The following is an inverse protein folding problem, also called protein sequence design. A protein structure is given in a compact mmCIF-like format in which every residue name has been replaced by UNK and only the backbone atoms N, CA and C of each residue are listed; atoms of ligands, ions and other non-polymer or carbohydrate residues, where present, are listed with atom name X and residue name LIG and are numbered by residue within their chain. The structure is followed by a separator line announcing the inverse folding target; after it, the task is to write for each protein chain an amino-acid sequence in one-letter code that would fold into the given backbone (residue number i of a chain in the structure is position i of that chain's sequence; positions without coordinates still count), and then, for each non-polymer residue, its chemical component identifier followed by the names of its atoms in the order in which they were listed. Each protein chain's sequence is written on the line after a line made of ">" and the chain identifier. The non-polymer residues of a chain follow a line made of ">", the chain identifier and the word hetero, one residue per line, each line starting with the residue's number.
data_IF_716834431578
#
_entry.id   IF_716834431578
#
_cell.length_a   1.000
_cell.length_b   1.000
_cell.length_c   1.000
_cell.angle_alpha   90.00
_cell.angle_beta   90.00
_cell.angle_gamma   90.00
#
_symmetry.space_group_name_H-M   'P 1'
#
loop_
_entity.id
_entity.type
_entity.pdbx_description
1 polymer ?
#
# COMPACT_ATOMS: atom_id res chain seq x y z
N UNK A 1 12.70 15.10 11.14
CA UNK A 1 12.82 14.58 12.54
C UNK A 1 12.65 15.69 13.24
N UNK A 2 11.56 15.65 14.03
CA UNK A 2 10.90 16.49 14.90
C UNK A 2 11.59 16.64 16.17
N UNK A 3 11.42 17.47 16.65
CA UNK A 3 11.67 17.93 18.06
C UNK A 3 10.51 17.88 19.24
N UNK A 4 11.69 16.73 20.77
CA UNK A 4 10.65 16.43 21.62
C UNK A 4 9.40 17.13 22.01
N UNK A 5 9.35 18.38 22.17
CA UNK A 5 8.36 19.23 22.01
C UNK A 5 7.29 19.24 21.25
N UNK A 6 7.64 18.50 19.54
CA UNK A 6 6.91 18.84 18.40
C UNK A 6 7.20 20.37 18.34
N UNK A 7 7.73 21.34 18.38
CA UNK A 7 8.06 22.22 17.75
C UNK A 7 9.03 22.86 16.66
N UNK A 8 9.47 22.33 16.20
CA UNK A 8 10.69 22.32 15.31
C UNK A 8 11.16 21.24 14.57
N UNK A 9 10.91 21.01 13.14
CA UNK A 9 11.22 19.53 12.18
C UNK A 9 12.60 20.17 11.51
N UNK A 10 13.69 19.27 10.86
CA UNK A 10 14.19 18.89 10.07
C UNK A 10 14.21 17.90 8.71
N UNK A 11 14.91 18.42 7.85
CA UNK A 11 14.80 17.55 6.97
C UNK A 11 15.90 16.19 7.23
N UNK A 12 15.76 15.14 6.87
CA UNK A 12 16.79 13.82 7.81
C UNK A 12 17.52 13.27 5.98
N UNK A 13 15.92 13.27 5.22
CA UNK A 13 16.63 12.96 3.87
C UNK A 13 15.77 13.30 3.12
N UNK A 14 15.75 13.45 1.55
CA UNK A 14 14.70 13.66 0.92
C UNK A 14 15.20 13.28 -0.70
N UNK A 15 14.54 12.90 -1.37
CA UNK A 15 14.79 12.05 -2.83
C UNK A 15 14.67 13.21 -3.53
N UNK A 16 15.40 13.27 -4.57
CA UNK A 16 16.16 14.41 -5.64
C UNK A 16 15.48 14.27 -7.11
N UNK A 17 14.92 13.43 -7.07
CA UNK A 17 13.95 13.00 -8.64
C UNK A 17 12.68 13.84 -8.33
N UNK A 18 13.05 14.19 -9.35
CA UNK A 18 11.54 15.14 -9.91
C UNK A 18 10.31 14.52 -10.94
N UNK A 19 10.68 13.08 -11.15
CA UNK A 19 10.20 12.50 -12.47
C UNK A 19 9.05 11.56 -11.51
N UNK A 20 8.14 11.45 -11.90
CA UNK A 20 6.87 10.30 -11.18
C UNK A 20 7.48 9.08 -12.07
N UNK A 21 7.71 9.07 -12.67
CA UNK A 21 8.22 7.88 -13.70
C UNK A 21 9.43 7.22 -12.72
N UNK A 22 10.34 7.78 -13.12
CA UNK A 22 12.42 8.05 -12.88
C UNK A 22 12.57 8.18 -11.48
N UNK A 23 11.93 7.74 -10.67
CA UNK A 23 11.50 7.93 -9.24
C UNK A 23 12.66 7.46 -8.57
N UNK A 24 13.55 7.88 -7.54
CA UNK A 24 14.50 7.83 -6.70
C UNK A 24 14.19 6.64 -5.31
N UNK A 25 13.81 7.52 -5.04
CA UNK A 25 12.52 6.61 -3.64
C UNK A 25 10.93 6.50 -4.30
N UNK A 26 10.04 7.16 -3.02
CA UNK A 26 8.85 6.57 -3.10
C UNK A 26 7.71 7.92 -3.35
N UNK A 27 6.85 7.31 -4.19
CA UNK A 27 6.13 8.73 -5.09
C UNK A 27 4.82 8.30 -5.13
N UNK A 28 4.08 8.34 -3.86
CA UNK A 28 2.65 7.18 -3.74
C UNK A 28 1.22 8.14 -4.07
N UNK A 29 0.47 8.06 -4.60
CA UNK A 29 -0.81 8.90 -5.08
C UNK A 29 -1.50 8.74 -4.27
N UNK A 30 -2.63 7.59 -3.71
CA UNK A 30 -3.76 7.50 -3.19
C UNK A 30 -2.87 6.85 -1.67
N UNK A 31 -2.56 5.56 -1.94
CA UNK A 31 -2.15 5.04 -0.45
C UNK A 31 -1.27 5.44 0.89
N UNK A 32 -1.47 5.90 1.97
CA UNK A 32 -0.73 6.35 3.17
C UNK A 32 0.61 5.04 3.45
N UNK A 33 1.89 5.70 2.86
CA UNK A 33 3.17 4.96 3.03
C UNK A 33 3.08 4.41 4.70
N UNK A 34 3.51 2.67 4.85
CA UNK A 34 3.51 2.21 5.94
C UNK A 34 5.58 2.58 6.53
N UNK A 35 5.39 2.79 7.63
CA UNK A 35 6.64 2.96 8.47
C UNK A 35 6.72 2.37 9.44
N UNK A 36 7.85 1.12 9.86
CA UNK A 36 7.76 -0.23 10.88
C UNK A 36 8.32 0.38 11.70
N UNK A 37 9.19 1.74 11.75
CA UNK A 37 10.31 2.09 12.37
C UNK A 37 11.88 1.89 12.01
N UNK A 38 12.03 0.86 10.86
CA UNK A 38 13.48 0.48 9.87
C UNK A 38 13.21 0.79 8.23
N UNK A 39 11.97 0.92 7.79
CA UNK A 39 11.33 0.30 6.23
C UNK A 39 10.54 1.36 6.40
N UNK A 40 10.23 1.80 4.87
CA UNK A 40 9.30 2.54 4.30
C UNK A 40 8.28 1.51 3.68
N UNK A 41 6.75 0.89 3.30
CA UNK A 41 6.57 0.27 2.70
C UNK A 41 5.22 1.32 1.92
N UNK A 42 5.16 1.18 0.38
CA UNK A 42 4.23 1.41 -0.16
C UNK A 42 4.03 1.62 -1.82
N UNK A 43 2.93 2.14 -2.15
CA UNK A 43 2.78 1.75 -3.76
C UNK A 43 3.05 2.91 -4.74
N UNK A 44 3.79 2.86 -5.56
CA UNK A 44 4.42 4.54 -6.37
C UNK A 44 3.20 4.16 -7.10
N UNK A 45 3.03 5.69 -8.02
CA UNK A 45 2.57 6.48 -9.26
C UNK A 45 1.29 5.34 -10.04
N UNK A 46 2.84 4.45 -10.46
CA UNK A 46 2.86 3.42 -11.37
C UNK A 46 2.43 2.28 -11.21
N UNK A 47 1.87 1.66 -9.67
CA UNK A 47 1.88 0.41 -9.13
C UNK A 47 2.79 -0.14 -8.52
N UNK A 48 4.03 0.24 -8.76
CA UNK A 48 5.18 -0.35 -8.13
C UNK A 48 5.33 -0.13 -6.55
N UNK A 49 4.88 -1.71 -5.80
CA UNK A 49 5.14 -2.06 -4.34
C UNK A 49 6.36 -1.83 -4.14
N UNK A 50 6.54 -0.76 -3.43
CA UNK A 50 8.40 -0.61 -2.64
C UNK A 50 8.69 -0.79 -1.48
N UNK A 51 9.67 -1.40 -1.00
CA UNK A 51 10.31 -1.23 -0.02
C UNK A 51 11.37 -0.39 0.42
N UNK A 52 11.97 0.24 0.97
CA UNK A 52 12.77 1.72 1.70
C UNK A 52 13.60 1.83 2.80
N UNK A 53 14.75 1.85 3.06
CA UNK A 53 15.79 2.18 4.09
C UNK A 53 14.65 3.29 4.71
N UNK A 54 14.36 3.52 5.70
CA UNK A 54 13.60 4.47 6.40
C UNK A 54 14.54 5.74 7.18
N UNK A 55 16.28 5.01 7.37
CA UNK A 55 16.88 5.95 7.69
C UNK A 55 17.45 7.15 5.97
N UNK A 56 18.05 6.96 5.14
CA UNK A 56 18.00 7.46 3.83
C UNK A 56 17.42 7.49 2.95
N UNK A 57 16.13 6.94 2.51
CA UNK A 57 15.57 7.18 1.54
C UNK A 57 15.48 6.30 0.86
N UNK A 58 16.46 5.09 0.70
CA UNK A 58 16.93 4.10 -0.93
C UNK A 58 15.77 2.90 -0.56
N UNK A 59 15.77 3.06 -2.38
CA UNK A 59 14.86 1.82 -2.22
C UNK A 59 15.71 0.51 -2.31
N UNK A 60 14.73 -0.25 -1.56
CA UNK A 60 15.40 -1.43 -1.40
C UNK A 60 15.57 -2.89 -2.63
N UNK A 61 13.94 -2.27 -2.69
CA UNK A 61 13.11 -3.76 -3.71
C UNK A 61 11.96 -2.89 -4.01
N UNK A 62 11.67 -3.40 -5.57
CA UNK A 62 10.30 -3.12 -5.95
C UNK A 62 9.91 -3.85 -6.70
N UNK A 63 8.17 -4.26 -6.60
CA UNK A 63 7.96 -5.19 -7.70
C UNK A 63 6.12 -4.17 -7.57
N UNK A 64 5.34 -5.57 -8.80
CA UNK A 64 4.04 -5.27 -9.66
C UNK A 64 2.90 -6.19 -8.90
N UNK A 65 3.38 -7.26 -8.37
CA UNK A 65 2.66 -8.17 -8.07
C UNK A 65 1.64 -8.24 -7.01
N UNK A 66 1.51 -6.93 -6.23
CA UNK A 66 0.24 -7.04 -5.53
C UNK A 66 -0.66 -6.11 -6.18
N UNK A 67 -0.02 -5.56 -7.18
CA UNK A 67 -0.74 -4.33 -7.78
C UNK A 67 -0.95 -4.88 -9.56
N UNK A 68 -0.18 -4.04 -10.11
CA UNK A 68 0.17 -4.16 -11.35
C UNK A 68 0.91 -3.17 -11.92
N UNK A 69 1.10 -2.94 -13.13
CA UNK A 69 1.63 -2.17 -14.26
C UNK A 69 0.91 -0.83 -14.73
N UNK A 70 0.81 0.19 -14.57
CA UNK A 70 0.46 1.53 -15.37
C UNK A 70 0.16 2.49 -14.15
N UNK A 71 -0.21 3.60 -14.87
CA UNK A 71 -0.80 5.40 -14.03
C UNK A 71 -1.80 4.88 -13.02
N UNK A 72 -1.65 5.44 -12.03
CA UNK A 72 -3.09 5.22 -10.80
C UNK A 72 -3.06 4.18 -10.25
N UNK A 73 -2.09 2.54 -10.64
CA UNK A 73 -1.91 1.20 -10.14
C UNK A 73 -1.75 1.53 -8.31
N UNK A 74 -2.51 0.98 -7.84
CA UNK A 74 -2.29 0.93 -6.46
C UNK A 74 -3.16 -0.50 -5.42
N UNK A 75 -2.64 -0.58 -4.31
CA UNK A 75 -3.16 -1.15 -2.74
C UNK A 75 -2.93 -0.04 -1.85
N UNK A 76 -3.65 -0.40 -0.99
CA UNK A 76 -3.71 -0.08 0.47
C UNK A 76 -3.14 -0.98 1.11
N UNK A 77 -2.04 -0.61 2.18
CA UNK A 77 -1.52 -1.41 3.25
C UNK A 77 -2.01 -0.96 3.98
N UNK A 78 -2.43 -2.47 4.96
CA UNK A 78 -2.83 -2.36 6.29
C UNK A 78 -1.90 -2.88 7.43
N UNK A 79 -1.07 -2.34 8.22
CA UNK A 79 -0.05 -3.12 9.32
C UNK A 79 -1.57 -4.22 10.39
N UNK A 80 -0.78 -5.81 10.75
CA UNK A 80 -1.62 -6.15 11.46
C UNK A 80 -0.74 -7.15 11.85
N UNK A 81 -0.44 -7.09 13.25
CA UNK A 81 0.34 -7.94 13.95
C UNK A 81 1.72 -8.19 13.28
N UNK A 82 2.03 -9.81 13.31
CA UNK A 82 3.49 -9.82 11.99
C UNK A 82 3.20 -9.92 10.50
N UNK A 83 2.08 -8.82 9.89
CA UNK A 83 1.94 -9.84 8.65
C UNK A 83 1.12 -7.99 8.07
N UNK A 84 0.62 -8.36 6.55
CA UNK A 84 0.13 -7.02 6.16
C UNK A 84 -0.82 -7.26 5.31
N UNK A 85 -2.28 -6.89 5.30
CA UNK A 85 -3.03 -6.87 4.60
C UNK A 85 -3.36 -5.66 3.38
N UNK A 86 -3.20 -5.86 2.57
CA UNK A 86 -2.97 -5.26 1.07
C UNK A 86 -4.34 -5.54 0.30
N UNK A 87 -5.29 -4.14 0.09
CA UNK A 87 -6.49 -4.19 -0.49
C UNK A 87 -6.17 -3.48 -1.97
N UNK A 88 -6.16 -4.38 -2.96
CA UNK A 88 -5.49 -3.57 -4.40
C UNK A 88 -6.91 -3.53 -4.61
N UNK A 89 -6.94 -2.57 -6.23
CA UNK A 89 -7.75 -1.74 -6.58
C UNK A 89 -8.70 -2.50 -7.80
N UNK A 90 -7.79 -4.00 -7.95
CA UNK A 90 -8.69 -4.84 -8.36
C UNK A 90 -9.77 -5.28 -7.26
N UNK A 91 -9.75 -5.57 -6.16
CA UNK A 91 -11.06 -5.59 -5.77
C UNK A 91 -10.51 -6.99 -4.31
N UNK A 92 -9.31 -7.50 -4.70
CA UNK A 92 -8.94 -8.33 -4.05
C UNK A 92 -8.45 -8.16 -2.40
N UNK A 93 -8.15 -8.85 -1.62
CA UNK A 93 -7.17 -8.69 -0.22
C UNK A 93 -6.62 -9.70 -0.23
N UNK A 94 -4.83 -9.32 -0.38
CA UNK A 94 -3.90 -10.09 0.10
C UNK A 94 -3.49 -9.73 1.07
N UNK A 95 -2.96 -10.86 1.57
CA UNK A 95 -2.17 -10.92 3.03
C UNK A 95 -0.61 -11.38 2.62
N UNK A 96 0.14 -10.17 3.06
CA UNK A 96 1.52 -10.80 2.78
C UNK A 96 2.61 -10.04 3.71
N UNK A 97 3.81 -10.39 3.58
CA UNK A 97 4.83 -9.90 4.47
C UNK A 97 5.48 -9.11 3.86
N UNK A 98 6.33 -8.13 4.42
CA UNK A 98 7.16 -7.31 3.83
C UNK A 98 8.29 -6.69 4.73
N UNK A 99 9.00 -7.35 4.40
CA UNK A 99 10.71 -6.97 5.08
C UNK A 99 11.42 -6.35 3.55
N UNK A 100 12.69 -5.62 4.42
CA UNK A 100 14.07 -5.58 3.74
C UNK A 100 14.48 -5.60 2.63
N UNK A 101 13.88 -7.66 3.01
CA UNK A 101 14.51 -8.52 1.53
C UNK A 101 13.39 -8.18 0.55
N UNK A 102 12.11 -8.50 0.86
CA UNK A 102 10.85 -8.24 -0.54
C UNK A 102 9.77 -8.16 0.16
N UNK A 103 9.11 -8.44 -0.94
CA UNK A 103 7.56 -8.67 -0.82
C UNK A 103 7.50 -10.38 -0.96
N UNK A 104 6.55 -10.50 -0.13
CA UNK A 104 6.28 -12.29 0.01
C UNK A 104 4.94 -12.58 0.14
N UNK A 105 4.43 -12.76 -0.85
CA UNK A 105 2.26 -13.13 -1.06
C UNK A 105 2.20 -14.35 -0.16
N UNK A 106 1.40 -14.34 0.84
CA UNK A 106 0.90 -15.61 1.91
C UNK A 106 -0.23 -16.08 1.14
N UNK A 107 -1.56 -14.90 1.09
CA UNK A 107 -3.17 -15.47 0.51
C UNK A 107 -3.43 -14.63 -0.63
N UNK A 108 -4.41 -14.44 -1.34
CA UNK A 108 -5.08 -13.87 -2.19
C UNK A 108 -6.29 -14.27 -2.22
N UNK A 109 -7.66 -13.26 -1.69
CA UNK A 109 -9.09 -13.51 -1.92
C UNK A 109 -9.73 -12.38 -2.74
N UNK A 110 -10.75 -12.92 -3.65
CA UNK A 110 -11.15 -11.43 -4.03
C UNK A 110 -12.28 -10.91 -3.44
N UNK A 111 -12.11 -9.73 -2.72
CA UNK A 111 -12.74 -9.49 -2.02
C UNK A 111 -14.28 -8.86 -2.44
N UNK A 112 -14.12 -7.89 -3.19
CA UNK A 112 -15.47 -6.87 -3.67
C UNK A 112 -15.20 -6.49 -5.69
N UNK A 113 -16.19 -6.84 -5.81
CA UNK A 113 -16.24 -6.19 -7.47
C UNK A 113 -15.35 -4.79 -7.30
N UNK A 114 -14.56 -4.54 -8.95
CA UNK A 114 -14.46 -2.72 -8.57
C UNK A 114 -15.47 -2.32 -9.87
N UNK A 115 -15.77 -1.27 -9.88
CA UNK A 115 -17.07 -0.38 -10.31
C UNK A 115 -16.88 0.61 -10.95
N UNK A 116 -15.67 1.53 -10.97
CA UNK A 116 -14.99 2.77 -11.52
C UNK A 116 -14.32 2.57 -12.73
N UNK A 117 -14.66 2.85 -13.94
CA UNK A 117 -13.89 2.80 -14.87
C UNK A 117 -12.79 3.83 -15.09
N UNK A 118 -11.40 3.85 -14.67
CA UNK A 118 -10.47 3.99 -14.66
C UNK A 118 -9.14 3.84 -16.07
N UNK A 119 -9.12 4.53 -17.43
CA UNK A 119 -8.32 4.10 -18.19
C UNK A 119 -9.20 3.01 -18.89
N UNK A 120 -8.34 1.83 -19.20
CA UNK A 120 -8.49 0.60 -19.24
C UNK A 120 -9.14 -0.97 -18.42
N UNK A 121 -9.48 -0.15 -16.82
CA UNK A 121 -9.63 -1.05 -16.41
C UNK A 121 -10.44 -0.96 -15.48
N UNK A 122 -11.59 -1.70 -14.71
CA UNK A 122 -12.27 -1.25 -13.44
C UNK A 122 -11.55 -1.31 -12.43
N UNK A 123 -11.54 -0.06 -11.59
CA UNK A 123 -11.02 0.12 -10.23
C UNK A 123 -12.03 0.17 -8.99
N UNK A 124 -11.55 0.19 -7.53
CA UNK A 124 -12.31 0.58 -6.49
C UNK A 124 -11.27 0.97 -5.62
N UNK A 125 -11.24 2.38 -5.77
CA UNK A 125 -10.30 3.39 -4.79
C UNK A 125 -10.66 3.50 -3.64
N UNK A 126 -11.43 2.38 -2.88
CA UNK A 126 -12.13 2.35 -1.53
C UNK A 126 -10.67 1.74 -0.19
N UNK A 127 -9.94 2.27 0.63
CA UNK A 127 -9.47 2.06 1.73
C UNK A 127 -10.50 1.20 2.62
N UNK A 128 -10.52 -0.56 2.85
CA UNK A 128 -11.08 -1.38 3.50
C UNK A 128 -10.89 -0.74 5.18
N UNK A 129 -12.08 -0.75 5.94
CA UNK A 129 -12.05 -0.95 7.26
C UNK A 129 -11.68 -2.04 8.05
N UNK A 130 -11.62 -2.64 9.15
CA UNK A 130 -11.44 -4.09 9.88
C UNK A 130 -11.98 -3.86 11.59
N UNK A 131 -13.13 -4.42 11.90
CA UNK A 131 -13.46 -4.19 13.21
C UNK A 131 -14.62 -6.08 13.12
N UNK A 132 -14.53 -5.92 14.57
CA UNK A 132 -14.77 -7.52 14.88
C UNK A 132 -14.55 -9.18 14.30
N UNK A 133 -13.07 -8.73 13.83
CA UNK A 133 -12.66 -10.06 13.04
C UNK A 133 -13.06 -10.20 11.99
N UNK A 134 -13.56 -8.70 10.72
CA UNK A 134 -14.30 -8.87 9.96
C UNK A 134 -13.21 -7.38 9.10
N UNK A 135 -13.75 -7.61 7.65
CA UNK A 135 -13.09 -6.46 6.60
C UNK A 135 -14.27 -6.25 6.06
N UNK A 136 -14.62 -5.16 6.02
CA UNK A 136 -15.91 -3.89 5.58
C UNK A 136 -14.74 -3.41 4.16
N UNK A 137 -15.49 -3.87 3.12
CA UNK A 137 -15.19 -2.90 1.68
C UNK A 137 -16.33 -2.82 1.16
N UNK A 138 -16.05 -1.28 0.30
CA UNK A 138 -17.44 -0.82 -0.59
C UNK A 138 -17.04 -0.44 -1.92
N UNK A 139 -17.80 -0.82 -2.55
CA UNK A 139 -17.75 -0.05 -3.81
C UNK A 139 -18.92 1.32 -3.93
N UNK A 140 -19.52 1.44 -5.75
CA UNK A 140 -20.13 2.43 -5.84
C UNK A 140 -21.70 1.63 -5.96
N UNK A 141 -21.71 0.37 -5.46
CA UNK A 141 -22.66 0.05 -5.60
C UNK A 141 -23.45 -1.33 -3.92
N UNK A 142 -22.48 -1.38 -3.39
CA UNK A 142 -22.51 -1.99 -1.71
C UNK A 142 -21.55 -1.94 -0.97
N UNK A 143 -21.78 -2.01 0.26
CA UNK A 143 -20.74 -2.63 1.11
C UNK A 143 -20.81 -3.76 1.82
N UNK A 144 -20.02 -4.62 2.08
CA UNK A 144 -19.83 -5.59 2.51
C UNK A 144 -18.95 -6.26 3.80
N UNK A 145 -19.74 -7.22 4.60
CA UNK A 145 -18.52 -7.47 5.52
C UNK A 145 -18.08 -8.72 5.19
N UNK A 146 -16.80 -9.10 4.91
CA UNK A 146 -16.56 -10.72 5.07
C UNK A 146 -16.17 -11.03 6.57
N UNK A 147 -15.97 -12.05 7.10
CA UNK A 147 -15.49 -12.48 8.19
C UNK A 147 -14.04 -13.19 7.93
N UNK A 148 -13.22 -12.76 9.02
CA UNK A 148 -11.70 -13.44 8.77
C UNK A 148 -11.33 -14.20 10.06
N UNK A 149 -12.59 -14.61 10.94
CA UNK A 149 -12.28 -15.40 11.75
C UNK A 149 -11.52 -17.07 11.46
N UNK A 150 -11.85 -17.39 10.30
CA UNK A 150 -11.46 -18.69 9.88
C UNK A 150 -9.93 -19.28 10.16
N UNK A 151 -9.70 -20.36 10.70
CA UNK A 151 -8.72 -20.65 11.27
C UNK A 151 -7.93 -21.65 10.30
#
# INVERSE_FOLDING_TARGET
>A
EVSPDGSQAKIVWAGTSDSEINTDGLHPIMMTPVFDGKNIYGVDSYGQLRGLDASNGKRLWETEQATGKGRWWNAFIIPHEDRYFLHNEQGDLIIANLTPAGYEELSRAKLIEPTRPVQRRMTIWSHPAFAMKSVFARNDKEIIRVDLSAE
#
